data_IF_390740522285
#
_entry.id   IF_390740522285
#
_cell.length_a   1.000
_cell.length_b   1.000
_cell.length_c   1.000
_cell.angle_alpha   90.00
_cell.angle_beta   90.00
_cell.angle_gamma   90.00
#
_symmetry.space_group_name_H-M   'P 1'
#
loop_
_entity.id
_entity.type
_entity.pdbx_description
1 polymer ?
#
# COMPACT_ATOMS: atom_id res chain seq x y z
N UNK A 1 41.09 -14.80 56.44
CA UNK A 1 39.82 -16.10 56.34
C UNK A 1 38.81 -14.78 55.57
N UNK A 2 38.37 -14.48 53.95
CA UNK A 2 37.11 -13.83 53.77
C UNK A 2 36.31 -14.89 53.48
N UNK A 3 35.14 -14.12 53.48
CA UNK A 3 34.01 -14.38 51.62
C UNK A 3 33.31 -13.48 51.34
N UNK A 4 33.10 -14.02 50.33
CA UNK A 4 31.99 -13.13 49.16
C UNK A 4 31.28 -11.98 49.85
N UNK A 5 31.80 -10.79 48.79
CA UNK A 5 30.95 -10.50 47.57
C UNK A 5 31.02 -10.14 45.93
N UNK A 6 30.61 -10.53 45.27
CA UNK A 6 30.62 -10.29 43.83
C UNK A 6 30.86 -8.76 42.92
N UNK A 7 31.57 -8.87 42.48
CA UNK A 7 31.80 -7.35 41.27
C UNK A 7 32.28 -7.96 39.91
N UNK A 8 31.68 -7.33 39.03
CA UNK A 8 32.00 -8.01 37.65
C UNK A 8 31.11 -7.79 36.41
N UNK A 9 31.05 -6.66 36.04
CA UNK A 9 30.11 -6.63 34.99
C UNK A 9 31.39 -6.90 33.93
N UNK A 10 31.39 -7.28 32.76
CA UNK A 10 31.75 -7.12 31.19
C UNK A 10 31.69 -8.49 30.18
N UNK A 11 31.08 -8.47 29.16
CA UNK A 11 31.05 -8.96 27.73
C UNK A 11 30.42 -10.16 27.11
N UNK A 12 29.99 -9.30 26.49
CA UNK A 12 29.25 -10.14 25.17
C UNK A 12 28.90 -9.60 24.24
N UNK A 13 29.77 -8.59 23.94
CA UNK A 13 29.97 -7.77 22.47
C UNK A 13 30.97 -9.17 21.39
N UNK A 14 30.13 -10.09 20.78
CA UNK A 14 31.25 -11.01 20.43
C UNK A 14 30.38 -11.64 19.67
N UNK A 15 29.63 -11.09 18.52
CA UNK A 15 29.26 -12.14 17.52
C UNK A 15 29.07 -11.29 16.17
N UNK A 16 29.38 -9.93 16.30
CA UNK A 16 29.53 -9.19 14.78
C UNK A 16 30.92 -9.29 14.12
N UNK A 17 32.26 -10.03 14.46
CA UNK A 17 33.13 -9.45 13.70
C UNK A 17 33.76 -10.93 13.30
N UNK A 18 33.41 -11.85 12.41
CA UNK A 18 33.49 -12.69 11.97
C UNK A 18 33.29 -12.72 10.61
N UNK A 19 32.44 -12.54 10.05
CA UNK A 19 32.59 -12.00 8.21
C UNK A 19 33.18 -11.42 7.53
N UNK A 20 34.38 -10.65 7.71
CA UNK A 20 34.72 -10.10 7.24
C UNK A 20 36.46 -10.08 7.07
N UNK A 21 36.84 -11.98 7.54
CA UNK A 21 37.69 -12.56 7.21
C UNK A 21 38.13 -13.80 6.67
N UNK A 22 37.25 -14.09 5.44
CA UNK A 22 37.32 -15.36 4.84
C UNK A 22 37.80 -14.84 2.77
N UNK A 23 37.98 -13.00 2.85
CA UNK A 23 38.79 -13.23 1.38
C UNK A 23 40.04 -13.19 1.30
N UNK A 24 40.73 -13.57 2.29
CA UNK A 24 42.51 -13.93 1.71
C UNK A 24 42.67 -15.62 2.16
N UNK A 25 42.54 -16.04 1.70
CA UNK A 25 43.86 -17.40 1.47
C UNK A 25 43.21 -18.38 0.68
N UNK A 26 43.49 -18.48 -0.90
CA UNK A 26 43.10 -19.57 -1.59
C UNK A 26 43.64 -18.83 -3.05
N UNK A 27 44.56 -18.61 -3.45
CA UNK A 27 45.37 -18.75 -4.53
C UNK A 27 46.88 -18.95 -4.60
N UNK A 28 47.83 -19.75 -4.37
CA UNK A 28 48.97 -19.91 -4.99
C UNK A 28 48.77 -21.02 -5.96
N UNK A 29 49.14 -20.84 -7.28
CA UNK A 29 49.62 -21.50 -8.58
C UNK A 29 48.42 -21.51 -9.30
N UNK A 30 48.93 -20.28 -10.19
CA UNK A 30 48.58 -20.85 -11.54
C UNK A 30 49.11 -19.46 -12.36
N UNK A 31 49.80 -19.60 -13.28
CA UNK A 31 50.86 -18.69 -14.36
C UNK A 31 49.75 -17.99 -15.72
N UNK A 32 49.79 -16.65 -15.59
CA UNK A 32 49.54 -15.87 -16.85
C UNK A 32 48.37 -15.79 -17.50
N UNK A 33 47.53 -14.81 -17.52
CA UNK A 33 46.28 -14.46 -17.56
C UNK A 33 45.81 -12.85 -16.61
N UNK A 34 46.10 -11.50 -16.75
CA UNK A 34 46.11 -10.89 -16.28
C UNK A 34 43.60 -10.71 -16.33
N UNK A 35 43.60 -11.59 -15.75
CA UNK A 35 41.92 -11.34 -15.66
C UNK A 35 41.75 -10.85 -14.61
N UNK A 36 41.22 -8.83 -14.97
CA UNK A 36 40.85 -7.89 -14.17
C UNK A 36 39.52 -8.78 -13.33
N UNK A 37 39.40 -8.94 -12.35
CA UNK A 37 38.52 -9.54 -11.53
C UNK A 37 37.23 -8.10 -11.63
N UNK A 38 36.82 -7.91 -12.63
CA UNK A 38 35.05 -7.12 -12.35
C UNK A 38 34.13 -7.70 -11.43
N UNK A 39 33.81 -6.63 -10.80
CA UNK A 39 32.68 -6.80 -9.99
C UNK A 39 32.05 -7.89 -10.34
N UNK A 40 31.59 -7.99 -12.10
CA UNK A 40 30.49 -8.51 -12.87
C UNK A 40 31.36 -10.17 -12.78
N UNK A 41 31.94 -10.42 -12.67
CA UNK A 41 32.62 -11.60 -12.54
C UNK A 41 32.71 -12.60 -10.97
N UNK A 42 32.15 -11.68 -10.34
CA UNK A 42 31.61 -12.66 -8.63
C UNK A 42 30.31 -13.33 -9.01
N UNK A 43 30.39 -14.20 -8.10
CA UNK A 43 29.26 -15.05 -7.75
C UNK A 43 28.47 -14.42 -7.85
N UNK A 44 26.79 -15.26 -7.48
CA UNK A 44 25.64 -13.87 -7.61
C UNK A 44 25.30 -13.87 -6.03
N UNK A 45 25.78 -14.92 -5.32
CA UNK A 45 25.68 -14.80 -3.73
C UNK A 45 26.62 -13.77 -3.09
N UNK A 46 27.70 -13.30 -3.75
CA UNK A 46 28.67 -12.14 -3.61
C UNK A 46 28.07 -11.21 -3.93
N UNK A 47 27.59 -11.36 -4.98
CA UNK A 47 26.69 -9.90 -5.58
C UNK A 47 25.39 -9.86 -4.87
N UNK A 48 24.80 -10.46 -4.85
CA UNK A 48 24.01 -10.18 -3.59
C UNK A 48 24.27 -9.53 -2.27
N UNK A 49 24.97 -9.77 -1.23
CA UNK A 49 25.42 -9.57 -0.05
C UNK A 49 26.14 -8.06 -0.01
N UNK A 50 27.14 -8.17 -1.40
CA UNK A 50 26.91 -6.87 -1.33
C UNK A 50 26.31 -5.72 -1.62
N UNK A 51 25.38 -6.02 -2.64
CA UNK A 51 23.66 -4.99 -2.60
C UNK A 51 23.53 -5.05 -1.16
N UNK A 52 23.20 -6.16 -0.38
CA UNK A 52 22.67 -6.13 0.77
C UNK A 52 23.04 -5.04 1.99
N UNK A 53 24.57 -5.07 1.98
CA UNK A 53 25.48 -4.37 2.71
C UNK A 53 25.57 -2.69 2.12
N UNK A 54 25.48 -2.38 0.62
CA UNK A 54 25.47 -1.19 0.51
C UNK A 54 23.95 -0.71 0.75
N UNK A 55 23.09 -0.77 0.73
CA UNK A 55 22.20 -0.56 0.85
C UNK A 55 21.14 -0.01 -0.18
N UNK A 56 22.21 0.30 -1.30
CA UNK A 56 21.82 1.08 -2.73
C UNK A 56 20.80 0.86 -3.58
N UNK A 57 20.30 1.89 -3.85
CA UNK A 57 18.87 1.67 -5.18
C UNK A 57 19.85 1.68 -6.29
N UNK A 58 20.99 2.44 -6.81
CA UNK A 58 21.48 2.53 -8.11
C UNK A 58 21.92 1.03 -8.61
N UNK A 59 22.84 0.13 -7.81
CA UNK A 59 23.07 -1.23 -8.22
C UNK A 59 22.29 -1.88 -8.88
N UNK A 60 21.19 -2.22 -8.38
CA UNK A 60 20.77 -3.20 -9.44
C UNK A 60 20.69 -2.60 -11.23
N UNK A 61 20.76 -1.09 -11.53
CA UNK A 61 19.83 -0.48 -12.61
C UNK A 61 21.33 -0.28 -13.61
N UNK A 62 22.70 -0.03 -12.35
CA UNK A 62 23.75 0.49 -12.88
C UNK A 62 24.30 -0.03 -13.96
N UNK A 63 23.86 -1.46 -14.77
CA UNK A 63 24.32 -2.41 -15.89
C UNK A 63 22.86 -3.28 -16.20
N UNK A 64 22.82 -3.60 -17.38
CA UNK A 64 22.05 -4.81 -17.66
C UNK A 64 22.48 -6.17 -17.04
N UNK A 65 23.40 -6.52 -17.26
CA UNK A 65 23.77 -7.38 -16.33
C UNK A 65 23.35 -8.35 -15.11
N UNK A 66 23.47 -6.99 -14.83
CA UNK A 66 23.16 -6.56 -13.01
C UNK A 66 21.66 -6.78 -13.06
N UNK A 67 21.08 -5.15 -13.60
CA UNK A 67 19.81 -5.60 -13.68
C UNK A 67 18.71 -7.02 -14.18
N UNK A 68 19.09 -7.76 -15.29
CA UNK A 68 19.33 -9.33 -15.30
C UNK A 68 18.90 -10.47 -14.07
N UNK A 69 19.83 -10.31 -13.24
CA UNK A 69 20.10 -11.04 -12.05
C UNK A 69 19.48 -10.91 -10.76
N UNK A 70 19.43 -9.16 -10.52
CA UNK A 70 18.88 -8.74 -9.65
C UNK A 70 17.43 -9.16 -9.74
N UNK A 71 16.84 -9.06 -10.78
CA UNK A 71 15.16 -9.02 -11.46
C UNK A 71 14.64 -10.35 -11.64
N UNK A 72 15.36 -11.59 -12.17
CA UNK A 72 15.45 -12.91 -12.56
C UNK A 72 15.78 -13.43 -11.13
N UNK A 73 16.74 -13.59 -10.28
CA UNK A 73 17.25 -14.24 -9.29
C UNK A 73 17.07 -13.89 -7.82
N UNK A 74 16.25 -12.81 -7.47
CA UNK A 74 16.27 -12.44 -5.94
C UNK A 74 14.85 -13.45 -5.57
N UNK A 75 15.25 -13.53 -4.13
CA UNK A 75 14.23 -14.13 -3.36
C UNK A 75 12.96 -13.40 -2.90
N UNK A 76 12.02 -13.65 -2.57
CA UNK A 76 11.14 -12.82 -1.93
C UNK A 76 12.15 -12.72 0.00
N UNK A 77 12.66 -13.48 0.24
CA UNK A 77 13.50 -13.32 1.61
C UNK A 77 14.13 -12.26 1.42
N UNK A 78 14.95 -12.25 -0.15
CA UNK A 78 16.09 -11.42 -0.16
C UNK A 78 15.35 -9.99 -0.33
N UNK A 79 14.55 -9.97 -1.18
CA UNK A 79 13.82 -8.20 -1.46
C UNK A 79 13.54 -7.84 0.27
N UNK A 80 12.90 -8.70 1.09
CA UNK A 80 12.82 -8.26 2.13
C UNK A 80 13.32 -7.91 3.13
N UNK A 81 14.57 -8.32 3.30
CA UNK A 81 15.75 -7.89 3.57
C UNK A 81 16.58 -6.90 3.53
N UNK A 82 16.83 -6.35 2.29
CA UNK A 82 16.90 -5.93 1.70
C UNK A 82 16.10 -4.11 1.78
N UNK A 83 14.99 -4.21 1.89
CA UNK A 83 13.73 -3.37 2.46
C UNK A 83 14.00 -3.18 3.35
N UNK A 84 14.38 -3.98 4.79
CA UNK A 84 14.22 -3.69 5.49
C UNK A 84 15.32 -3.43 6.67
N UNK A 85 16.88 -3.96 5.92
CA UNK A 85 17.79 -2.93 6.14
C UNK A 85 17.82 -1.81 5.85
N UNK A 86 17.69 -0.76 5.01
CA UNK A 86 17.17 0.28 4.30
C UNK A 86 15.92 1.20 5.17
N UNK A 87 15.04 0.48 5.12
CA UNK A 87 13.88 1.72 5.78
C UNK A 87 13.67 1.38 7.16
N UNK A 88 14.61 0.44 7.82
CA UNK A 88 14.29 -0.01 9.27
C UNK A 88 15.17 -0.21 10.05
N UNK A 89 16.70 -0.37 9.40
CA UNK A 89 17.91 -0.42 10.22
C UNK A 89 18.75 0.62 9.82
N UNK A 90 18.83 1.80 8.62
CA UNK A 90 19.28 2.47 8.11
C UNK A 90 19.21 3.93 8.95
N UNK A 91 18.21 3.92 9.72
CA UNK A 91 17.56 5.23 10.48
C UNK A 91 18.69 5.04 11.81
N UNK A 92 19.40 3.83 12.33
CA UNK A 92 20.00 3.56 13.24
C UNK A 92 21.32 4.41 13.49
N UNK A 93 21.95 4.44 12.13
CA UNK A 93 23.20 4.95 12.41
C UNK A 93 23.38 6.83 11.86
N UNK A 94 22.14 7.19 11.44
CA UNK A 94 22.18 8.67 11.73
C UNK A 94 21.64 9.24 12.53
N UNK A 95 20.83 8.62 13.54
CA UNK A 95 20.54 8.95 14.69
C UNK A 95 21.51 9.15 15.80
N UNK A 96 22.37 8.14 15.80
CA UNK A 96 23.73 7.89 16.57
C UNK A 96 24.29 8.94 16.38
N UNK A 97 24.79 9.43 15.39
CA UNK A 97 25.59 10.24 15.03
C UNK A 97 24.77 11.62 15.69
N UNK A 98 23.84 12.18 15.27
CA UNK A 98 23.25 13.44 15.66
C UNK A 98 22.99 13.75 17.19
N UNK A 99 22.64 12.07 17.81
CA UNK A 99 22.40 12.41 19.22
C UNK A 99 23.89 11.95 19.74
N UNK A 100 25.08 12.10 19.58
CA UNK A 100 25.97 12.43 19.86
C UNK A 100 26.38 13.57 19.90
N UNK A 101 25.84 14.12 18.63
CA UNK A 101 26.26 15.69 18.64
C UNK A 101 25.73 16.37 19.34
N UNK A 102 24.26 16.02 19.91
CA UNK A 102 23.28 16.81 20.77
C UNK A 102 23.63 16.28 22.09
N UNK A 103 24.44 15.57 22.92
CA UNK A 103 24.39 15.05 23.97
C UNK A 103 25.85 15.70 24.67
N UNK A 104 26.63 16.55 23.61
CA UNK A 104 27.55 17.68 24.07
C UNK A 104 26.71 18.81 24.85
N UNK A 105 25.58 19.24 24.08
CA UNK A 105 24.62 20.28 24.89
C UNK A 105 23.80 19.76 25.74
N UNK A 106 23.89 19.48 26.82
CA UNK A 106 23.10 19.39 28.25
C UNK A 106 21.82 18.64 28.37
N UNK A 107 22.23 17.77 30.18
CA UNK A 107 21.55 17.12 30.79
C UNK A 107 20.01 17.44 30.47
N UNK A 108 19.51 16.42 30.67
CA UNK A 108 18.52 16.00 31.66
C UNK A 108 17.12 14.86 31.01
N UNK A 109 17.98 13.57 31.96
CA UNK A 109 17.10 12.37 31.18
C UNK A 109 15.44 12.56 31.06
N UNK A 110 15.05 12.40 30.02
CA UNK A 110 13.89 11.56 29.80
C UNK A 110 14.48 10.44 28.83
N UNK A 111 14.55 8.94 29.18
CA UNK A 111 14.90 8.21 28.42
C UNK A 111 13.82 7.66 27.87
N UNK A 112 12.64 7.89 27.31
CA UNK A 112 11.19 7.38 26.91
C UNK A 112 11.91 6.42 25.53
N UNK A 113 12.34 4.97 25.90
CA UNK A 113 12.74 4.22 24.69
C UNK A 113 11.80 4.87 23.13
N UNK A 114 12.54 5.93 22.31
CA UNK A 114 11.75 6.54 21.35
C UNK A 114 11.40 5.28 20.08
N UNK A 115 10.57 4.42 20.20
CA UNK A 115 10.41 3.42 19.68
C UNK A 115 10.41 3.78 18.09
N UNK A 116 11.22 3.37 17.22
CA UNK A 116 11.80 3.87 16.14
C UNK A 116 10.70 3.83 14.98
N UNK A 117 10.29 4.66 14.76
CA UNK A 117 9.21 4.55 13.59
C UNK A 117 9.58 4.19 12.58
N UNK A 118 9.29 2.24 12.00
CA UNK A 118 9.79 2.38 10.80
C UNK A 118 8.55 2.75 9.46
N UNK A 119 9.37 3.14 8.61
CA UNK A 119 8.94 3.99 7.68
C UNK A 119 7.94 2.92 6.56
N UNK A 120 7.18 2.31 6.86
CA UNK A 120 6.12 1.84 6.39
C UNK A 120 5.23 2.02 4.89
N UNK A 121 5.38 3.56 4.72
CA UNK A 121 4.94 4.11 3.47
C UNK A 121 5.62 3.94 2.29
N UNK A 122 7.32 4.22 2.85
CA UNK A 122 8.64 4.01 1.51
C UNK A 122 8.35 2.74 1.19
N UNK A 123 8.35 1.41 2.46
CA UNK A 123 8.38 -0.12 2.00
C UNK A 123 7.43 -0.45 0.59
N UNK A 124 5.67 -0.06 0.99
CA UNK A 124 4.80 0.30 0.53
C UNK A 124 5.26 0.49 -0.87
N UNK A 125 5.38 1.37 -0.90
CA UNK A 125 5.88 2.19 -2.42
C UNK A 125 6.71 1.68 -3.26
N UNK A 126 7.93 0.83 -2.78
CA UNK A 126 9.20 0.26 -4.01
C UNK A 126 8.22 -1.25 -4.73
N UNK A 127 8.31 -0.89 -5.66
CA UNK A 127 7.88 -2.28 -6.77
C UNK A 127 8.39 -3.67 -6.05
N UNK A 128 9.12 -3.71 -5.58
CA UNK A 128 10.10 -4.83 -4.84
C UNK A 128 9.25 -5.76 -3.96
N UNK A 129 8.24 -4.50 -3.07
CA UNK A 129 7.57 -5.30 -1.72
C UNK A 129 6.01 -5.81 -2.40
N UNK A 130 6.09 -7.18 -3.14
CA UNK A 130 5.08 -8.06 -2.90
C UNK A 130 4.47 -8.21 -1.75
N UNK A 131 3.60 -8.98 -2.06
CA UNK A 131 2.30 -9.43 -0.89
C UNK A 131 3.27 -10.54 0.19
N UNK A 132 3.93 -11.57 -0.87
CA UNK A 132 4.92 -12.33 0.01
C UNK A 132 5.64 -11.87 0.85
N UNK A 133 6.85 -10.61 0.16
CA UNK A 133 7.62 -9.64 0.76
C UNK A 133 6.94 -9.33 1.66
N UNK A 134 5.39 -8.61 2.08
CA UNK A 134 4.88 -8.01 3.01
C UNK A 134 5.15 -8.96 4.34
N UNK A 135 4.56 -10.04 4.10
CA UNK A 135 4.62 -11.15 4.71
C UNK A 135 5.98 -11.90 5.58
N UNK A 136 7.09 -11.34 4.83
CA UNK A 136 8.00 -12.03 5.28
C UNK A 136 8.35 -10.41 6.36
N UNK A 137 8.06 -9.38 5.79
CA UNK A 137 8.60 -7.94 6.80
C UNK A 137 7.60 -8.13 7.85
N UNK A 138 6.63 -8.48 8.10
CA UNK A 138 5.41 -8.86 9.38
C UNK A 138 6.03 -9.60 10.19
N UNK A 139 7.04 -10.51 9.71
CA UNK A 139 7.64 -11.77 10.75
C UNK A 139 8.62 -11.11 11.10
N UNK A 140 9.66 -10.60 10.55
CA UNK A 140 10.82 -9.53 11.29
C UNK A 140 10.02 -8.51 12.07
N UNK A 141 9.11 -7.61 11.65
CA UNK A 141 8.46 -6.57 12.79
C UNK A 141 7.68 -7.51 14.23
N UNK A 142 7.73 -8.97 13.73
CA UNK A 142 7.05 -9.53 15.04
C UNK A 142 8.15 -10.04 15.90
N UNK A 143 9.29 -10.29 15.56
CA UNK A 143 10.26 -11.19 16.25
C UNK A 143 11.09 -9.95 16.86
N UNK A 144 10.86 -8.49 16.53
CA UNK A 144 11.54 -7.52 17.29
C UNK A 144 10.74 -6.70 18.21
N UNK A 145 9.39 -7.49 18.60
CA UNK A 145 8.96 -6.82 19.58
C UNK A 145 9.00 -7.95 21.16
N UNK A 146 9.59 -7.43 21.95
CA UNK A 146 9.87 -7.80 23.17
C UNK A 146 8.46 -8.44 23.69
N UNK A 147 8.32 -10.02 23.78
CA UNK A 147 7.23 -10.45 24.45
C UNK A 147 6.18 -10.11 25.49
N UNK A 148 5.10 -9.02 24.78
CA UNK A 148 4.10 -8.44 25.14
C UNK A 148 3.24 -9.96 24.48
N UNK A 149 2.16 -10.56 26.43
CA UNK A 149 1.48 -11.54 25.99
C UNK A 149 1.50 -12.49 24.18
N UNK A 150 1.67 -13.85 24.23
CA UNK A 150 2.00 -14.56 23.15
C UNK A 150 0.93 -14.71 22.44
N UNK A 151 -0.42 -14.39 23.40
CA UNK A 151 -1.64 -14.42 22.58
C UNK A 151 -2.45 -13.13 21.87
N UNK A 152 -1.55 -11.70 22.06
CA UNK A 152 -1.77 -10.81 21.49
C UNK A 152 -0.40 -10.37 20.47
N UNK A 153 -0.75 -10.60 19.02
CA UNK A 153 0.34 -10.44 17.81
C UNK A 153 -0.59 -8.80 17.94
N UNK A 154 0.90 -7.62 17.75
CA UNK A 154 0.29 -6.17 17.43
C UNK A 154 0.06 -6.17 15.90
N UNK A 155 -1.92 -5.86 16.19
CA UNK A 155 -1.72 -5.51 14.79
C UNK A 155 -1.15 -4.28 13.70
N UNK A 156 -0.35 -4.69 12.63
CA UNK A 156 0.27 -3.86 12.18
C UNK A 156 -0.28 -2.82 11.72
N UNK A 157 -0.69 -1.89 11.95
CA UNK A 157 -1.25 -0.58 11.05
C UNK A 157 -0.66 -0.26 9.99
N UNK A 158 -1.34 -0.02 8.77
CA UNK A 158 -0.33 0.60 7.70
C UNK A 158 -1.49 1.95 7.56
N UNK A 159 -0.25 2.67 7.12
CA UNK A 159 -0.78 4.55 7.17
C UNK A 159 -2.05 4.17 5.91
N UNK A 160 -1.47 3.89 4.49
CA UNK A 160 -2.23 4.53 3.47
C UNK A 160 -1.97 3.15 2.44
N UNK A 161 -2.45 3.47 1.37
CA UNK A 161 -2.62 2.65 0.20
C UNK A 161 -1.45 3.13 -0.54
N UNK A 162 -0.06 2.27 -1.59
CA UNK A 162 0.58 2.88 -2.40
C UNK A 162 -0.10 2.89 -3.71
N UNK A 163 0.19 4.50 -4.19
CA UNK A 163 -0.11 4.47 -5.31
C UNK A 163 0.10 4.08 -6.44
N UNK A 164 1.23 3.27 -6.36
CA UNK A 164 1.67 2.60 -7.48
C UNK A 164 0.84 1.24 -7.94
N UNK A 165 0.18 0.97 -6.70
CA UNK A 165 -0.63 -0.60 -7.03
C UNK A 165 -1.98 -0.08 -8.35
N UNK A 166 -2.52 1.37 -8.13
CA UNK A 166 -3.43 1.91 -8.80
C UNK A 166 -2.60 2.04 -10.35
N UNK A 167 -0.96 2.13 -10.44
CA UNK A 167 -1.00 1.98 -11.93
C UNK A 167 -1.16 1.01 -13.38
N UNK A 168 -1.42 0.33 -12.68
CA UNK A 168 -2.13 -0.77 -14.15
C UNK A 168 -3.53 0.00 -14.17
N UNK A 169 -4.12 0.51 -13.69
CA UNK A 169 -5.49 1.15 -13.71
C UNK A 169 -4.98 2.59 -15.36
N UNK A 170 -3.83 3.10 -15.16
CA UNK A 170 -3.66 4.02 -15.44
C UNK A 170 -2.91 3.34 -17.47
N UNK A 171 -3.44 1.90 -17.26
CA UNK A 171 -2.30 1.75 -18.48
C UNK A 171 -3.45 1.23 -19.86
N UNK A 172 -3.14 2.62 -20.50
CA UNK A 172 -4.11 2.45 -21.78
C UNK A 172 -3.53 0.88 -22.71
N UNK A 173 -4.76 0.47 -23.43
CA UNK A 173 -4.37 -0.85 -23.78
C UNK A 173 -3.31 -0.43 -25.16
N UNK A 174 -1.93 -0.26 -25.04
CA UNK A 174 -1.11 0.36 -26.44
C UNK A 174 -0.42 -1.36 -26.93
N UNK A 175 -0.63 -0.97 -28.11
CA UNK A 175 -0.84 -2.32 -29.60
C UNK A 175 0.92 -3.16 -29.46
N UNK A 176 0.99 -3.50 -28.09
CA UNK A 176 1.85 -4.60 -27.83
C UNK A 176 1.73 -5.43 -26.39
N UNK A 177 0.85 -4.69 -25.31
CA UNK A 177 0.63 -5.21 -24.45
C UNK A 177 -0.13 -6.15 -24.24
N UNK A 178 0.13 -8.18 -23.98
CA UNK A 178 -1.36 -8.80 -23.69
C UNK A 178 -2.43 -8.68 -23.34
N UNK A 179 -3.45 -8.42 -23.69
CA UNK A 179 -4.64 -8.11 -22.91
C UNK A 179 -4.76 -9.50 -21.22
N UNK A 180 -4.08 -10.70 -21.46
CA UNK A 180 -3.70 -10.95 -20.27
C UNK A 180 -2.46 -10.77 -19.32
N UNK A 181 -1.90 -9.82 -19.58
CA UNK A 181 -0.62 -9.39 -18.51
C UNK A 181 -1.35 -8.09 -17.77
N UNK A 182 -2.27 -7.71 -18.29
CA UNK A 182 -3.03 -6.59 -17.89
C UNK A 182 -3.59 -7.33 -16.88
N UNK A 183 -4.78 -7.76 -17.24
CA UNK A 183 -5.35 -8.77 -16.35
C UNK A 183 -5.09 -9.33 -15.05
N UNK A 184 -3.84 -9.49 -15.20
CA UNK A 184 -3.13 -10.71 -14.40
C UNK A 184 -2.56 -9.38 -13.11
N UNK A 185 -1.61 -8.36 -13.88
CA UNK A 185 -1.33 -6.73 -13.07
C UNK A 185 -2.62 -6.70 -11.99
N UNK A 186 -3.80 -6.58 -12.65
CA UNK A 186 -5.04 -6.27 -12.16
C UNK A 186 -5.11 -6.98 -10.75
N UNK A 187 -5.28 -8.16 -11.07
CA UNK A 187 -5.79 -9.45 -10.13
C UNK A 187 -4.85 -8.80 -8.85
N UNK A 188 -3.83 -9.15 -9.21
CA UNK A 188 -2.62 -8.76 -8.38
C UNK A 188 -2.59 -8.04 -7.44
N UNK A 189 -3.10 -6.54 -8.10
CA UNK A 189 -3.24 -5.31 -7.67
C UNK A 189 -4.65 -5.39 -6.43
N UNK A 190 -5.35 -5.87 -7.00
CA UNK A 190 -6.55 -6.14 -6.28
C UNK A 190 -7.01 -7.05 -4.81
N UNK A 191 -5.92 -8.14 -5.43
CA UNK A 191 -5.56 -8.82 -4.06
C UNK A 191 -4.46 -8.17 -3.11
N UNK A 192 -3.70 -7.28 -3.23
CA UNK A 192 -2.73 -6.61 -2.33
C UNK A 192 -3.60 -5.54 -1.83
N UNK A 193 -4.50 -4.74 -2.44
CA UNK A 193 -5.00 -4.16 -1.47
C UNK A 193 -6.15 -4.22 -0.89
N UNK A 194 -6.90 -5.48 -1.08
CA UNK A 194 -7.92 -6.11 -0.27
C UNK A 194 -7.36 -6.39 0.74
N UNK A 195 -6.06 -7.11 0.84
CA UNK A 195 -5.15 -7.84 2.09
C UNK A 195 -4.67 -6.34 2.93
N UNK A 196 -4.20 -4.97 2.32
CA UNK A 196 -3.97 -4.01 2.80
C UNK A 196 -5.27 -3.22 4.05
N UNK A 197 -6.27 -3.06 3.16
CA UNK A 197 -7.04 -2.70 3.59
C UNK A 197 -7.96 -3.72 4.91
N UNK A 198 -8.14 -4.89 4.61
CA UNK A 198 -9.07 -5.83 5.36
C UNK A 198 -7.61 -6.24 6.79
N UNK A 199 -6.68 -6.76 6.87
CA UNK A 199 -5.63 -6.99 7.70
C UNK A 199 -4.94 -6.40 8.34
N UNK A 200 -4.16 -5.11 7.68
CA UNK A 200 -3.65 -4.07 8.15
C UNK A 200 -4.07 -2.81 8.31
N UNK A 201 -5.37 -2.68 8.10
CA UNK A 201 -6.35 -1.34 8.70
C UNK A 201 -5.45 -0.14 7.45
N UNK A 202 -5.63 -0.13 6.60
CA UNK A 202 -4.81 0.74 5.63
C UNK A 202 -6.23 1.83 5.30
N UNK A 203 -5.68 2.77 4.95
CA UNK A 203 -6.74 3.99 5.06
C UNK A 203 -7.30 4.15 3.76
N UNK A 204 -8.28 4.12 3.24
CA UNK A 204 -8.28 4.55 1.77
C UNK A 204 -8.96 5.82 1.01
N UNK A 205 -8.59 6.49 2.55
CA UNK A 205 -9.03 8.00 1.88
C UNK A 205 -7.80 8.88 1.88
N UNK A 206 -6.60 8.06 1.91
CA UNK A 206 -4.98 8.56 1.89
C UNK A 206 -4.77 9.20 0.73
N UNK A 207 -4.06 10.50 0.81
CA UNK A 207 -3.61 10.93 -0.33
C UNK A 207 -5.07 12.03 -0.86
N UNK A 208 -5.57 12.19 -0.36
CA UNK A 208 -7.26 13.23 -0.54
C UNK A 208 -8.13 12.38 -1.69
N UNK A 209 -7.95 10.81 -1.27
CA UNK A 209 -9.05 10.27 -2.40
C UNK A 209 -8.77 9.58 -3.46
N UNK A 210 -7.34 9.56 -3.79
CA UNK A 210 -6.58 9.18 -4.97
C UNK A 210 -6.72 8.06 -5.32
N UNK A 211 -7.03 7.26 -4.37
CA UNK A 211 -7.59 5.66 -4.94
C UNK A 211 -8.78 5.28 -5.47
N UNK A 212 -9.84 6.28 -4.73
CA UNK A 212 -11.03 6.23 -5.29
C UNK A 212 -11.12 7.43 -6.65
N UNK A 213 -10.60 8.13 -6.68
CA UNK A 213 -10.93 8.71 -8.05
C UNK A 213 -9.88 7.83 -8.61
N UNK A 214 -8.65 7.46 -8.74
CA UNK A 214 -8.37 6.88 -9.85
C UNK A 214 -9.28 5.72 -10.47
N UNK A 215 -10.20 4.75 -9.80
CA UNK A 215 -10.67 3.80 -9.99
C UNK A 215 -11.93 4.00 -10.83
N UNK A 216 -11.95 5.15 -10.64
CA UNK A 216 -13.66 6.06 -11.70
C UNK A 216 -13.26 6.36 -12.62
N UNK A 217 -12.15 7.27 -12.91
CA UNK A 217 -11.14 7.68 -13.89
C UNK A 217 -11.48 6.44 -14.81
N UNK A 218 -10.91 4.98 -14.25
CA UNK A 218 -10.61 3.92 -15.10
C UNK A 218 -11.68 3.46 -15.44
N UNK A 219 -13.06 3.50 -15.06
CA UNK A 219 -14.04 2.75 -14.71
C UNK A 219 -14.46 1.47 -14.34
N UNK A 220 -13.26 1.15 -13.39
CA UNK A 220 -12.51 -0.14 -12.90
C UNK A 220 -13.70 -0.21 -11.89
N UNK A 221 -15.17 -1.09 -11.91
CA UNK A 221 -16.33 -1.05 -10.98
C UNK A 221 -16.07 -2.25 -9.81
N UNK A 222 -14.92 -3.34 -10.19
CA UNK A 222 -14.60 -4.01 -9.23
C UNK A 222 -13.41 -3.11 -7.88
N UNK A 223 -12.85 -2.21 -8.17
CA UNK A 223 -11.79 -1.48 -7.54
C UNK A 223 -12.80 -0.43 -6.94
N UNK A 224 -13.42 0.11 -7.37
CA UNK A 224 -14.38 1.16 -6.97
C UNK A 224 -15.19 0.72 -5.69
N UNK A 225 -15.79 -0.46 -6.15
CA UNK A 225 -16.39 -1.87 -4.92
C UNK A 225 -15.89 -1.79 -3.59
N UNK A 226 -14.49 -2.53 -4.03
CA UNK A 226 -13.90 -2.76 -2.65
C UNK A 226 -13.38 -1.64 -1.89
N UNK A 227 -12.83 -0.81 -2.63
CA UNK A 227 -12.61 1.16 -1.69
C UNK A 227 -13.83 1.20 -1.06
N UNK A 228 -15.21 1.11 -1.48
CA UNK A 228 -16.73 1.83 -0.96
C UNK A 228 -16.70 0.65 0.22
N UNK A 229 -16.47 -0.01 -0.02
CA UNK A 229 -16.93 -1.22 1.08
C UNK A 229 -15.76 -1.38 2.61
N UNK A 230 -14.68 -0.63 2.03
CA UNK A 230 -14.04 -0.27 3.32
C UNK A 230 -13.80 1.04 3.70
N UNK A 231 -15.26 1.55 3.54
CA UNK A 231 -14.86 2.92 3.85
C UNK A 231 -14.55 4.00 3.18
N UNK A 232 -14.25 4.07 1.71
CA UNK A 232 -13.53 5.43 1.14
C UNK A 232 -15.36 5.91 1.21
N UNK A 233 -14.42 7.48 1.14
CA UNK A 233 -15.77 8.64 1.00
C UNK A 233 -15.70 9.26 -0.53
N UNK A 234 -16.29 9.32 -1.21
CA UNK A 234 -16.63 10.04 -2.52
C UNK A 234 -16.64 11.65 -2.27
N UNK A 235 -16.84 12.13 -1.31
CA UNK A 235 -16.72 13.86 -1.25
C UNK A 235 -15.75 14.54 -0.49
N UNK A 236 -14.58 13.79 -1.59
CA UNK A 236 -13.26 14.06 -0.75
C UNK A 236 -12.94 14.96 -2.03
N UNK A 237 -12.21 16.11 -1.31
CA UNK A 237 -11.36 16.60 -2.26
C UNK A 237 -12.70 17.55 -3.18
N UNK A 238 -13.56 18.53 -2.62
CA UNK A 238 -14.80 19.02 -3.33
C UNK A 238 -15.08 18.03 -4.11
N UNK A 239 -15.88 17.03 -3.69
CA UNK A 239 -16.30 16.18 -4.53
C UNK A 239 -15.66 15.52 -5.88
N UNK A 240 -14.72 15.78 -5.66
CA UNK A 240 -13.63 15.73 -7.01
C UNK A 240 -14.11 14.33 -7.79
N UNK A 241 -14.06 13.18 -7.11
CA UNK A 241 -14.24 11.85 -7.36
C UNK A 241 -15.68 11.69 -8.45
N UNK A 242 -16.80 12.71 -7.69
CA UNK A 242 -18.09 12.56 -8.36
C UNK A 242 -18.68 13.88 -9.41
N UNK A 243 -17.66 14.81 -9.49
CA UNK A 243 -17.35 15.84 -10.31
C UNK A 243 -16.84 15.04 -11.84
N UNK A 244 -15.83 13.73 -11.75
CA UNK A 244 -15.57 12.98 -12.82
C UNK A 244 -16.64 11.95 -13.15
N UNK A 245 -17.29 11.08 -12.32
CA UNK A 245 -18.19 10.61 -12.62
C UNK A 245 -19.52 11.30 -13.43
N UNK A 246 -19.61 12.55 -13.15
CA UNK A 246 -20.51 13.27 -14.10
C UNK A 246 -19.90 13.57 -15.31
N UNK A 247 -18.48 13.65 -15.38
CA UNK A 247 -17.64 14.38 -16.51
C UNK A 247 -17.84 13.20 -17.55
N UNK A 248 -17.64 11.83 -17.00
CA UNK A 248 -18.11 10.05 -17.76
C UNK A 248 -19.38 10.17 -18.31
N UNK A 249 -20.37 10.56 -17.85
CA UNK A 249 -21.60 10.44 -18.55
C UNK A 249 -22.29 9.21 -17.64
N UNK A 250 -21.52 8.35 -16.96
CA UNK A 250 -22.38 7.02 -16.15
C UNK A 250 -23.11 7.41 -15.36
N UNK A 251 -24.25 7.14 -15.15
CA UNK A 251 -25.26 7.55 -14.09
C UNK A 251 -25.35 6.55 -13.66
N UNK A 252 -24.94 5.24 -13.88
CA UNK A 252 -25.24 3.56 -13.12
C UNK A 252 -23.36 3.84 -12.27
N UNK A 253 -22.25 4.20 -12.40
CA UNK A 253 -21.42 4.51 -11.90
C UNK A 253 -21.86 5.55 -10.76
N UNK A 254 -22.37 6.95 -10.84
CA UNK A 254 -22.93 8.12 -9.93
C UNK A 254 -23.84 7.46 -8.93
N UNK A 255 -24.78 6.72 -9.33
CA UNK A 255 -25.34 5.57 -8.32
C UNK A 255 -24.68 4.83 -7.26
N UNK A 256 -23.66 4.21 -8.17
CA UNK A 256 -22.67 3.35 -7.41
C UNK A 256 -21.62 4.00 -6.02
N UNK A 257 -21.86 5.52 -6.40
CA UNK A 257 -20.83 6.44 -5.53
C UNK A 257 -21.37 6.87 -4.66
N UNK A 258 -22.61 7.61 -4.85
CA UNK A 258 -23.97 8.53 -3.82
C UNK A 258 -24.13 7.14 -2.67
N UNK A 259 -24.99 5.97 -3.28
CA UNK A 259 -25.90 5.29 -3.08
C UNK A 259 -25.14 4.08 -2.55
N UNK A 260 -25.14 3.82 -1.17
CA UNK A 260 -24.38 2.36 -0.73
C UNK A 260 -24.93 1.43 -0.68
N UNK A 261 -26.48 1.28 -1.32
CA UNK A 261 -27.31 -0.36 -1.82
C UNK A 261 -27.19 -0.19 -2.98
N UNK A 262 -26.22 0.26 -4.01
CA UNK A 262 -26.80 0.50 -5.66
C UNK A 262 -25.70 -0.86 -6.08
N UNK A 263 -26.36 -1.81 -6.68
CA UNK A 263 -25.62 -2.77 -7.58
C UNK A 263 -25.46 -1.98 -8.77
N UNK A 264 -24.43 -2.09 -9.12
CA UNK A 264 -23.95 -1.62 -10.56
C UNK A 264 -24.39 -2.61 -12.02
N UNK A 265 -24.64 -2.64 -13.02
CA UNK A 265 -25.04 -3.36 -13.91
C UNK A 265 -23.63 -4.42 -14.57
N UNK A 266 -22.73 -3.71 -14.16
CA UNK A 266 -21.76 -4.75 -14.39
C UNK A 266 -21.56 -5.49 -13.12
N UNK A 267 -21.25 -5.46 -11.94
CA UNK A 267 -21.40 -6.47 -11.05
C UNK A 267 -21.82 -7.83 -11.24
N UNK A 268 -23.10 -7.56 -12.00
CA UNK A 268 -23.90 -9.00 -12.24
C UNK A 268 -23.66 -9.88 -12.54
N UNK A 269 -22.57 -9.53 -14.00
CA UNK A 269 -21.90 -10.01 -14.43
C UNK A 269 -20.59 -10.76 -14.01
N UNK A 270 -20.41 -10.36 -13.00
CA UNK A 270 -18.77 -10.94 -13.00
C UNK A 270 -18.39 -12.12 -12.22
N UNK A 271 -17.23 -12.94 -12.72
CA UNK A 271 -17.00 -14.28 -12.44
C UNK A 271 -16.95 -14.59 -11.04
N UNK A 272 -16.48 -13.38 -10.05
CA UNK A 272 -15.77 -13.54 -8.88
C UNK A 272 -17.07 -13.85 -7.38
N UNK A 273 -17.68 -14.96 -8.01
CA UNK A 273 -18.24 -16.21 -7.10
C UNK A 273 -17.71 -16.64 -6.23
N UNK A 274 -16.33 -16.32 -5.47
CA UNK A 274 -15.86 -17.54 -4.87
C UNK A 274 -16.91 -17.76 -3.41
N UNK A 275 -17.16 -19.36 -3.59
CA UNK A 275 -18.21 -19.87 -2.35
C UNK A 275 -17.48 -19.80 -0.81
N UNK A 276 -16.06 -19.41 -0.68
CA UNK A 276 -15.86 -18.83 0.54
C UNK A 276 -15.76 -17.69 1.19
N UNK A 277 -16.49 -16.71 0.25
CA UNK A 277 -16.69 -15.59 1.16
C UNK A 277 -17.76 -14.90 -0.23
N UNK A 278 -18.97 -15.45 0.60
CA UNK A 278 -20.32 -14.42 -0.22
C UNK A 278 -19.89 -12.82 0.02
N UNK A 279 -19.81 -12.33 -1.03
CA UNK A 279 -19.45 -10.89 -1.00
C UNK A 279 -20.99 -10.79 -1.09
N UNK A 280 -21.67 -10.83 0.33
CA UNK A 280 -22.84 -10.30 0.28
C UNK A 280 -22.54 -8.70 0.96
N UNK A 281 -23.10 -7.69 0.56
CA UNK A 281 -22.64 -6.59 1.06
C UNK A 281 -23.24 -6.31 2.34
N UNK A 282 -23.66 -6.89 3.24
CA UNK A 282 -24.47 -6.89 4.72
C UNK A 282 -23.34 -7.76 5.51
N UNK A 283 -22.65 -8.29 5.20
CA UNK A 283 -21.85 -9.30 6.52
C UNK A 283 -20.18 -8.92 7.24
N UNK A 284 -19.78 -7.96 6.26
CA UNK A 284 -18.28 -7.42 6.85
C UNK A 284 -18.23 -6.42 8.21
N UNK A 285 -19.59 -6.50 8.59
CA UNK A 285 -19.80 -5.84 10.15
C UNK A 285 -20.70 -6.56 11.32
N UNK A 286 -20.15 -7.65 11.08
CA UNK A 286 -21.07 -8.54 12.20
C UNK A 286 -19.71 -9.42 13.21
N UNK A 287 -18.44 -9.19 13.30
CA UNK A 287 -17.98 -9.74 14.19
C UNK A 287 -17.14 -8.18 15.31
N UNK A 288 -18.12 -7.78 16.01
CA UNK A 288 -17.86 -7.83 17.61
C UNK A 288 -19.11 -7.05 17.87
N UNK A 289 -20.18 -8.03 18.90
CA UNK A 289 -21.21 -7.68 19.94
C UNK A 289 -22.42 -6.91 19.51
N UNK A 290 -23.22 -7.75 19.96
CA UNK A 290 -24.01 -8.56 20.30
C UNK A 290 -26.13 -8.98 19.83
N UNK A 291 -26.84 -9.59 19.39
CA UNK A 291 -27.58 -10.13 19.09
C UNK A 291 -28.50 -9.09 19.38
N UNK A 292 -29.06 -8.07 18.18
CA UNK A 292 -30.28 -7.02 18.10
C UNK A 292 -31.13 -8.19 17.12
N UNK A 293 -32.09 -8.88 17.47
CA UNK A 293 -33.70 -8.94 16.36
C UNK A 293 -34.50 -7.72 15.99
N UNK A 294 -34.84 -7.87 14.87
CA UNK A 294 -36.16 -7.41 14.22
C UNK A 294 -35.56 -6.17 13.32
N UNK A 295 -36.05 -6.66 12.13
CA UNK A 295 -37.13 -5.75 11.01
C UNK A 295 -37.50 -4.88 10.72
N UNK A 296 -36.68 -3.56 10.66
CA UNK A 296 -37.03 -2.52 9.46
C UNK A 296 -36.08 -2.57 8.45
N UNK A 297 -36.08 -2.01 7.37
CA UNK A 297 -35.42 -1.64 6.12
C UNK A 297 -34.84 -0.02 6.67
N UNK A 298 -33.63 0.23 7.66
CA UNK A 298 -33.36 1.10 7.72
C UNK A 298 -32.55 1.76 6.50
N UNK A 299 -33.53 2.67 5.65
CA UNK A 299 -32.62 3.07 4.81
C UNK A 299 -31.57 4.07 5.00
N UNK A 300 -30.22 3.43 4.18
CA UNK A 300 -29.14 3.79 4.55
C UNK A 300 -29.20 5.47 3.94
N UNK A 301 -28.60 6.45 4.31
CA UNK A 301 -28.82 7.77 3.76
C UNK A 301 -27.68 7.43 2.86
N UNK A 302 -27.53 8.50 2.04
CA UNK A 302 -26.55 8.56 0.96
C UNK A 302 -25.40 9.19 1.10
N UNK A 303 -24.26 8.55 0.76
CA UNK A 303 -22.97 9.20 1.00
C UNK A 303 -22.24 10.07 0.79
N UNK A 304 -22.93 11.25 0.20
CA UNK A 304 -22.42 12.95 -0.51
C UNK A 304 -23.97 13.49 -0.81
N UNK A 305 -23.86 14.48 -0.11
CA UNK A 305 -25.12 15.09 -0.27
C UNK A 305 -24.45 16.18 -1.58
N UNK A 306 -26.19 16.22 -2.44
CA UNK A 306 -25.56 16.76 -3.45
C UNK A 306 -25.89 18.30 -3.71
N UNK A 307 -25.13 18.48 -4.45
CA UNK A 307 -24.51 19.99 -4.54
C UNK A 307 -24.78 20.81 -5.57
N UNK A 308 -25.37 22.13 -5.80
CA UNK A 308 -26.12 22.95 -7.23
C UNK A 308 -24.97 22.81 -8.49
N UNK A 309 -23.98 22.58 -7.79
CA UNK A 309 -22.70 22.35 -8.71
C UNK A 309 -22.53 21.39 -9.12
N UNK A 310 -23.00 20.29 -8.66
CA UNK A 310 -23.31 18.77 -10.21
C UNK A 310 -24.17 18.93 -10.66
N UNK A 311 -25.77 19.36 -10.13
CA UNK A 311 -26.49 19.31 -11.28
C UNK A 311 -26.24 20.81 -12.40
N UNK A 312 -25.40 21.49 -11.84
CA UNK A 312 -24.87 22.54 -13.37
C UNK A 312 -24.38 22.13 -14.22
N UNK A 313 -23.08 21.17 -13.40
CA UNK A 313 -22.30 20.53 -14.46
C UNK A 313 -23.24 18.79 -15.38
N UNK A 314 -24.10 18.40 -14.38
CA UNK A 314 -24.94 17.91 -15.20
C UNK A 314 -25.60 18.44 -16.42
N UNK A 315 -26.37 19.49 -16.28
CA UNK A 315 -27.05 20.49 -17.54
C UNK A 315 -25.87 20.97 -18.68
N UNK A 316 -24.82 21.34 -17.81
CA UNK A 316 -23.60 21.57 -18.77
C UNK A 316 -23.25 20.29 -19.60
N UNK A 317 -23.66 19.43 -19.39
CA UNK A 317 -23.20 17.92 -20.33
C UNK A 317 -24.33 17.90 -20.66
N UNK A 318 -25.63 18.07 -20.66
CA UNK A 318 -26.69 17.94 -21.66
C UNK A 318 -27.20 16.04 -21.61
N UNK A 319 -27.09 15.53 -20.02
CA UNK A 319 -27.71 14.73 -19.78
C UNK A 319 -29.05 14.84 -18.59
N UNK A 320 -30.21 14.35 -19.09
CA UNK A 320 -30.88 14.81 -18.53
C UNK A 320 -31.84 13.80 -17.70
N UNK A 321 -31.46 12.83 -17.68
CA UNK A 321 -31.27 11.45 -17.26
C UNK A 321 -30.49 11.66 -15.26
N UNK A 322 -29.92 12.08 -15.77
CA UNK A 322 -28.27 13.13 -14.47
C UNK A 322 -29.30 14.13 -13.96
N UNK A 323 -29.23 14.87 -14.26
CA UNK A 323 -30.12 15.99 -13.70
C UNK A 323 -31.92 15.99 -13.01
N UNK A 324 -32.63 14.76 -13.59
CA UNK A 324 -33.29 14.65 -12.96
C UNK A 324 -33.27 13.84 -11.78
N UNK A 325 -32.10 12.82 -11.90
CA UNK A 325 -31.81 12.40 -10.94
C UNK A 325 -31.39 13.07 -9.35
N UNK A 326 -30.36 14.08 -9.85
CA UNK A 326 -29.97 15.27 -8.69
C UNK A 326 -30.72 16.19 -7.86
N UNK A 327 -32.06 16.14 -8.83
CA UNK A 327 -33.48 16.76 -8.72
C UNK A 327 -34.09 16.06 -7.70
N UNK A 328 -34.40 14.64 -7.75
CA UNK A 328 -35.15 13.86 -7.23
C UNK A 328 -33.82 13.70 -5.58
N UNK A 329 -32.70 14.16 -5.94
CA UNK A 329 -32.04 13.84 -4.56
C UNK A 329 -32.30 14.52 -3.73
N UNK A 330 -32.54 16.21 -4.66
CA UNK A 330 -32.69 17.44 -3.36
C UNK A 330 -31.76 18.43 -3.56
N UNK A 331 -31.54 18.11 -4.84
CA UNK A 331 -30.77 19.45 -5.50
C UNK A 331 -31.70 20.39 -5.70
N UNK A 332 -31.06 22.18 -5.41
CA UNK A 332 -31.84 23.07 -5.56
C UNK A 332 -32.11 23.44 -6.74
N UNK A 333 -32.74 23.09 -7.88
CA UNK A 333 -33.06 24.01 -9.37
C UNK A 333 -32.93 26.01 -9.70
N UNK A 334 -32.07 26.34 -9.97
CA UNK A 334 -31.54 27.61 -10.48
C UNK A 334 -32.61 28.17 -11.15
N UNK A 335 -33.18 29.31 -11.52
CA UNK A 335 -33.75 29.91 -12.43
C UNK A 335 -33.30 30.05 -13.92
N UNK A 336 -31.80 29.90 -13.54
CA UNK A 336 -31.01 29.71 -15.21
C UNK A 336 -31.23 27.94 -15.56
N UNK A 337 -31.24 26.97 -14.50
CA UNK A 337 -31.13 25.61 -14.61
C UNK A 337 -32.04 25.37 -15.25
N UNK A 338 -33.54 25.19 -14.97
CA UNK A 338 -34.49 25.11 -15.15
C UNK A 338 -34.96 25.83 -16.89
N UNK A 339 -34.34 27.39 -16.97
CA UNK A 339 -34.52 27.42 -18.57
C UNK A 339 -33.62 26.16 -19.34
N UNK A 340 -32.70 25.89 -18.70
CA UNK A 340 -31.05 25.04 -19.60
C UNK A 340 -32.09 23.41 -19.62
N UNK A 341 -32.85 23.12 -18.46
CA UNK A 341 -33.51 21.89 -18.78
C UNK A 341 -34.62 21.70 -19.75
N UNK A 342 -35.29 22.71 -19.61
CA UNK A 342 -36.36 23.02 -20.83
C UNK A 342 -35.72 23.26 -22.48
N UNK A 343 -34.52 23.09 -22.33
CA UNK A 343 -34.06 23.62 -23.31
C UNK A 343 -33.25 21.94 -23.49
N UNK A 344 -33.12 21.13 -22.97
CA UNK A 344 -32.58 19.63 -23.60
C UNK A 344 -33.57 19.00 -23.76
#
# INVERSE_FOLDING_TARGET
MSPDWQSGQLGSKKHFSRTCRLISKSVTGCTKGSMSTTLLSLPIEILQDIHLLSTSEHLPISCKRLYEIYTRTTTARYRAEYLWRKYALKDQQWTEDEEQRRNDDNSIGRTTERRRKIRWDAILACPACSIEVLSILRHFHSERLPSSDPLIVPKLKLPGLPTRLFKALSSEPSTGSNSKDLLNQLDQAYRYIQLLLTDYGASPDKLGGYPLARSVLSGNVPFIRLLLNHGARPGIKDDLVIMVAIETGDLSLLRLLIEPGFIHPLESSLPFKDATNPVNPLLLHQNSSPKIQSNKKIKLDDRVQITDQMLEKAIRRKDPKMAQYFIEKGARPTLETIRLLESL
#
